data_IF_218127277331
#
_entry.id   IF_218127277331
#
_cell.length_a   1.000
_cell.length_b   1.000
_cell.length_c   1.000
_cell.angle_alpha   90.00
_cell.angle_beta   90.00
_cell.angle_gamma   90.00
#
_symmetry.space_group_name_H-M   'P 1'
#
loop_
_entity.id
_entity.type
_entity.pdbx_description
1 polymer ?
#
# COMPACT_ATOMS: atom_id res chain seq x y z
N UNK A 1 3.57 33.79 59.73
CA UNK A 1 4.91 33.94 58.46
C UNK A 1 3.98 33.43 57.24
N UNK A 2 3.42 34.17 56.39
CA UNK A 2 3.10 34.13 55.01
C UNK A 2 4.15 33.97 53.66
N UNK A 3 4.23 32.77 53.33
CA UNK A 3 4.73 32.46 52.50
C UNK A 3 4.39 32.73 50.96
N UNK A 4 4.33 33.51 50.36
CA UNK A 4 3.91 34.04 49.28
C UNK A 4 4.97 33.08 47.98
N UNK A 5 3.78 32.21 47.17
CA UNK A 5 4.54 31.78 45.79
C UNK A 5 4.63 32.70 45.03
N UNK A 6 5.87 33.00 44.33
CA UNK A 6 6.00 33.63 42.90
C UNK A 6 6.12 32.11 41.90
N UNK A 7 4.68 32.97 41.20
CA UNK A 7 4.70 31.87 40.06
C UNK A 7 4.34 32.58 38.65
N UNK A 8 6.00 32.60 38.47
CA UNK A 8 6.60 33.88 37.31
C UNK A 8 7.22 32.93 36.45
N UNK A 9 6.08 31.95 35.38
CA UNK A 9 6.67 31.33 34.29
C UNK A 9 7.87 31.53 33.39
N UNK A 10 9.42 31.23 33.68
CA UNK A 10 10.33 31.54 32.88
C UNK A 10 9.88 31.46 31.28
N UNK A 11 10.96 32.68 30.54
CA UNK A 11 10.32 32.63 29.05
C UNK A 11 10.93 31.70 28.37
N UNK A 12 11.66 30.49 28.71
CA UNK A 12 12.02 29.36 28.48
C UNK A 12 10.62 28.75 28.07
N UNK A 13 9.88 28.51 29.43
CA UNK A 13 8.50 27.55 29.25
C UNK A 13 7.84 27.60 28.40
N UNK A 14 7.76 29.15 27.92
CA UNK A 14 6.13 30.08 27.56
C UNK A 14 7.14 29.47 25.77
N UNK A 15 8.01 29.49 25.49
CA UNK A 15 8.58 29.12 24.11
C UNK A 15 8.42 27.55 23.90
N UNK A 16 8.72 26.86 24.87
CA UNK A 16 8.52 25.69 24.79
C UNK A 16 6.80 25.01 24.28
N UNK A 17 6.15 25.78 25.30
CA UNK A 17 4.47 25.76 24.81
C UNK A 17 4.36 25.87 23.79
N UNK A 18 5.01 27.47 23.53
CA UNK A 18 4.86 27.81 21.74
C UNK A 18 4.90 26.55 20.72
N UNK A 19 5.92 26.02 20.98
CA UNK A 19 6.78 25.01 19.82
C UNK A 19 5.81 23.67 19.85
N UNK A 20 5.13 23.61 21.35
CA UNK A 20 4.57 22.49 21.52
C UNK A 20 3.16 22.23 20.25
N UNK A 21 2.68 23.21 20.62
CA UNK A 21 1.08 23.85 19.82
C UNK A 21 1.47 23.89 18.52
N UNK A 22 2.30 24.81 17.96
CA UNK A 22 2.75 24.66 16.39
C UNK A 22 2.52 23.12 15.94
N UNK A 23 3.21 22.10 16.61
CA UNK A 23 3.58 20.70 15.82
C UNK A 23 2.22 20.14 16.12
N UNK A 24 1.75 20.15 17.13
CA UNK A 24 0.24 19.55 16.95
C UNK A 24 -0.35 20.17 15.91
N UNK A 25 -0.68 21.46 15.68
CA UNK A 25 -1.41 22.01 14.83
C UNK A 25 -0.86 21.76 13.53
N UNK A 26 0.06 21.87 13.49
CA UNK A 26 0.69 21.37 11.92
C UNK A 26 0.51 20.15 11.38
N UNK A 27 0.28 18.93 12.33
CA UNK A 27 -0.21 17.29 12.20
C UNK A 27 -1.57 17.22 12.14
N UNK A 28 -2.43 18.09 12.49
CA UNK A 28 -4.43 17.63 12.69
C UNK A 28 -4.57 18.41 11.18
N UNK A 29 -3.62 19.53 10.87
CA UNK A 29 -4.03 20.01 9.50
C UNK A 29 -3.63 19.48 8.44
N UNK A 30 -2.30 18.62 8.18
CA UNK A 30 -1.98 17.79 6.99
C UNK A 30 -2.60 16.40 7.26
N UNK A 31 -2.96 15.39 8.50
CA UNK A 31 -4.20 14.46 8.59
C UNK A 31 -5.36 15.10 7.57
N UNK A 32 -5.87 16.03 7.78
CA UNK A 32 -7.49 16.57 7.35
C UNK A 32 -7.45 17.21 6.12
N UNK A 33 -5.95 17.60 5.85
CA UNK A 33 -6.02 17.85 4.16
C UNK A 33 -5.61 16.10 3.43
N UNK A 34 -4.99 15.52 4.11
CA UNK A 34 -4.85 14.01 3.11
C UNK A 34 -6.34 13.35 3.18
N UNK A 35 -6.86 13.47 4.06
CA UNK A 35 -8.46 13.10 4.04
C UNK A 35 -9.48 13.92 2.72
N UNK A 36 -9.24 14.94 2.95
CA UNK A 36 -9.91 15.09 1.84
C UNK A 36 -9.52 15.28 0.57
N UNK A 37 -8.26 15.00 0.18
CA UNK A 37 -7.57 14.71 -1.17
C UNK A 37 -7.78 13.11 -1.56
N UNK A 38 -7.69 12.37 -0.20
CA UNK A 38 -8.23 10.86 -1.01
C UNK A 38 -9.73 10.57 -0.97
N UNK A 39 -11.05 11.75 -0.39
CA UNK A 39 -11.87 11.57 -0.22
C UNK A 39 -12.51 11.80 -1.88
N UNK A 40 -11.55 13.09 -1.91
CA UNK A 40 -11.76 13.88 -3.09
C UNK A 40 -12.18 12.64 -4.62
N UNK A 41 -10.64 12.21 -4.47
CA UNK A 41 -10.59 10.89 -5.43
C UNK A 41 -11.08 9.64 -5.36
N UNK A 42 -12.19 9.22 -4.33
CA UNK A 42 -13.10 8.07 -4.23
C UNK A 42 -14.24 8.97 -4.81
N UNK A 43 -14.48 9.90 -4.73
CA UNK A 43 -15.90 11.02 -5.39
C UNK A 43 -15.78 10.58 -6.72
N UNK A 44 -14.70 11.07 -7.39
CA UNK A 44 -14.33 12.02 -8.86
C UNK A 44 -13.94 9.83 -9.25
N UNK A 45 -13.37 9.18 -8.49
CA UNK A 45 -13.33 7.41 -9.15
C UNK A 45 -14.74 6.78 -9.34
N UNK A 46 -15.60 6.94 -8.33
CA UNK A 46 -16.86 6.51 -8.09
C UNK A 46 -17.49 6.68 -9.75
N UNK A 47 -17.00 7.74 -10.77
CA UNK A 47 -18.08 7.65 -12.11
C UNK A 47 -17.07 6.56 -13.11
N UNK A 48 -15.99 6.46 -12.73
CA UNK A 48 -15.69 5.41 -13.61
C UNK A 48 -15.94 3.96 -13.77
N UNK A 49 -16.57 3.53 -13.25
CA UNK A 49 -16.97 2.06 -13.43
C UNK A 49 -16.61 1.39 -12.97
N UNK A 50 -15.96 0.43 -13.56
CA UNK A 50 -15.29 -1.27 -12.86
C UNK A 50 -14.11 -0.69 -11.80
N UNK A 51 -13.90 -1.32 -10.98
CA UNK A 51 -12.72 -1.71 -9.83
C UNK A 51 -10.94 -1.23 -10.65
N UNK A 52 -10.99 -1.93 -11.99
CA UNK A 52 -9.75 -1.30 -13.13
C UNK A 52 -9.86 0.00 -13.23
N UNK A 53 -11.00 0.61 -13.54
CA UNK A 53 -10.78 2.00 -14.05
C UNK A 53 -10.64 3.15 -13.09
N UNK A 54 -11.56 2.51 -11.42
CA UNK A 54 -11.30 2.97 -10.28
C UNK A 54 -9.57 3.05 -9.59
N UNK A 55 -9.38 2.19 -10.26
CA UNK A 55 -7.60 1.63 -9.54
C UNK A 55 -6.64 2.54 -10.56
N UNK A 56 -7.09 2.85 -12.05
CA UNK A 56 -6.36 3.32 -13.05
C UNK A 56 -6.37 4.62 -12.57
N UNK A 57 -7.58 5.46 -12.22
CA UNK A 57 -7.78 6.72 -11.89
C UNK A 57 -6.77 7.20 -10.71
N UNK A 58 -6.75 6.72 -9.91
CA UNK A 58 -6.66 7.16 -8.68
C UNK A 58 -5.38 6.52 -8.95
N UNK A 59 -5.01 6.10 -8.98
CA UNK A 59 -2.79 5.51 -9.29
C UNK A 59 -2.50 6.48 -9.76
N UNK A 60 -3.37 6.99 -11.08
CA UNK A 60 -2.78 8.02 -12.22
C UNK A 60 -2.67 9.31 -11.40
N UNK A 61 -3.98 9.99 -10.64
CA UNK A 61 -3.40 11.35 -9.70
C UNK A 61 -2.76 11.14 -9.13
N UNK A 62 -1.98 10.60 -8.10
CA UNK A 62 -1.17 9.86 -7.53
C UNK A 62 0.35 9.69 -7.98
N UNK A 63 0.29 9.84 -8.94
CA UNK A 63 1.73 10.18 -9.93
C UNK A 63 2.57 11.73 -9.25
N UNK A 64 4.03 11.69 -8.96
CA UNK A 64 4.27 12.16 -8.59
C UNK A 64 4.51 12.88 -7.07
N UNK A 65 3.92 12.05 -6.49
CA UNK A 65 3.44 12.04 -4.79
C UNK A 65 4.55 11.10 -4.49
N UNK A 66 5.28 11.65 -3.44
CA UNK A 66 6.85 10.86 -3.26
C UNK A 66 7.02 9.60 -2.75
N UNK A 67 8.18 9.57 -2.73
CA UNK A 67 8.40 8.17 -2.21
C UNK A 67 9.01 8.18 -0.73
N UNK A 68 8.80 7.24 0.03
CA UNK A 68 8.99 7.35 1.61
C UNK A 68 9.00 6.18 2.27
N UNK A 69 10.29 5.81 2.45
CA UNK A 69 10.11 3.71 3.50
C UNK A 69 9.69 4.29 4.90
N UNK A 70 8.92 3.49 5.76
CA UNK A 70 9.17 3.35 6.54
C UNK A 70 7.98 4.34 7.55
N UNK A 71 7.04 4.54 6.24
CA UNK A 71 5.78 5.71 7.03
C UNK A 71 5.19 4.76 7.72
N UNK A 72 5.10 3.57 8.14
CA UNK A 72 4.07 3.28 9.13
C UNK A 72 4.07 3.03 10.61
N UNK A 73 3.95 3.51 11.70
CA UNK A 73 4.00 3.63 12.93
C UNK A 73 3.67 2.32 13.78
N UNK A 74 4.58 1.54 14.80
CA UNK A 74 4.36 0.82 15.42
C UNK A 74 5.59 -0.26 15.37
N UNK A 75 5.16 -1.68 16.57
CA UNK A 75 6.08 -2.63 16.76
C UNK A 75 6.25 -3.54 17.46
N UNK A 76 6.73 -4.11 17.79
CA UNK A 76 6.35 -5.66 19.27
C UNK A 76 6.48 -4.89 20.13
N UNK A 77 7.39 -3.87 20.98
CA UNK A 77 7.01 -2.52 21.87
C UNK A 77 6.64 -1.56 21.70
N UNK A 78 5.68 -1.23 20.68
CA UNK A 78 5.60 -0.05 20.52
C UNK A 78 3.95 -0.02 19.76
N UNK A 79 2.87 0.66 20.49
CA UNK A 79 1.80 0.87 19.91
C UNK A 79 1.52 0.94 18.53
N UNK A 80 0.44 -0.21 17.64
CA UNK A 80 0.68 0.29 16.23
C UNK A 80 -0.27 1.57 16.32
N UNK A 81 -0.04 2.31 15.12
CA UNK A 81 -0.84 3.48 14.65
C UNK A 81 -1.71 3.55 13.56
N UNK A 82 -2.78 3.35 13.41
CA UNK A 82 -3.32 3.72 11.93
C UNK A 82 -2.85 4.47 11.14
N UNK A 83 -1.96 4.44 10.27
CA UNK A 83 -1.73 5.89 9.35
C UNK A 83 -2.10 5.67 7.83
N UNK A 84 -2.74 7.16 7.78
CA UNK A 84 -3.14 7.26 6.58
C UNK A 84 -2.30 8.25 5.79
N UNK A 85 -1.63 8.05 4.74
CA UNK A 85 -0.95 9.12 3.98
C UNK A 85 -1.09 9.89 2.56
N UNK A 86 -1.29 11.04 1.98
CA UNK A 86 -1.65 11.33 0.78
C UNK A 86 -0.08 11.84 -0.07
N UNK A 87 0.78 11.90 1.15
CA UNK A 87 1.96 13.04 0.23
C UNK A 87 3.19 12.11 0.45
N UNK A 88 3.26 11.05 0.57
CA UNK A 88 4.48 10.32 0.53
C UNK A 88 3.99 8.71 0.82
N UNK A 89 4.37 7.64 -0.25
CA UNK A 89 4.47 6.33 -0.41
C UNK A 89 5.69 5.47 -0.19
N UNK A 90 5.82 4.19 0.52
CA UNK A 90 6.48 3.27 -0.16
C UNK A 90 5.85 2.40 -1.45
N UNK A 91 6.25 1.20 -1.39
CA UNK A 91 5.65 0.49 -2.68
C UNK A 91 4.54 0.29 -2.45
N UNK A 92 4.35 -0.68 -0.90
CA UNK A 92 2.96 -1.69 -0.52
C UNK A 92 2.06 -0.15 0.27
N UNK A 93 2.47 0.86 0.64
CA UNK A 93 1.23 1.34 1.08
C UNK A 93 1.24 2.17 0.05
N UNK A 94 1.61 2.53 -1.35
CA UNK A 94 0.61 2.78 -2.04
C UNK A 94 -0.18 1.85 -2.31
N UNK A 95 -0.02 0.89 -2.89
CA UNK A 95 -0.65 -0.50 -3.24
C UNK A 95 -1.84 -0.03 -2.32
N UNK A 96 -1.83 -0.19 -1.04
CA UNK A 96 -3.08 -0.22 0.11
C UNK A 96 -3.79 0.73 -0.11
N UNK A 97 -3.18 1.99 -0.32
CA UNK A 97 -4.18 3.27 -0.14
C UNK A 97 -4.71 3.08 -1.87
N UNK A 98 -4.06 3.23 -2.89
CA UNK A 98 -4.87 3.08 -4.35
C UNK A 98 -6.25 1.90 -4.28
N UNK A 99 -6.02 0.77 -3.61
CA UNK A 99 -6.75 -0.35 -3.06
C UNK A 99 -7.62 -0.16 -2.36
N UNK A 100 -7.57 0.50 -1.20
CA UNK A 100 -9.08 0.74 -0.32
C UNK A 100 -9.24 1.90 -1.12
N UNK A 101 -8.97 2.76 -1.59
CA UNK A 101 -10.13 4.06 -2.35
C UNK A 101 -10.99 3.42 -3.66
N UNK A 102 -10.42 2.40 -4.32
CA UNK A 102 -10.89 2.21 -5.51
C UNK A 102 -11.73 1.37 -5.19
N UNK A 103 -11.86 0.48 -4.02
CA UNK A 103 -13.10 -0.02 -3.24
C UNK A 103 -14.62 0.45 -2.32
N UNK A 104 -13.58 1.62 -1.98
CA UNK A 104 -14.66 2.22 -0.98
C UNK A 104 -15.94 2.94 -2.00
N UNK A 105 -16.89 3.03 -1.62
CA UNK A 105 -18.42 3.18 -2.43
C UNK A 105 -18.38 4.13 -2.12
N UNK A 106 -17.92 5.06 -0.78
CA UNK A 106 -17.54 6.74 -0.35
C UNK A 106 -17.12 6.78 0.64
N UNK A 107 -16.32 8.13 0.76
CA UNK A 107 -15.13 8.42 1.41
C UNK A 107 -15.35 8.10 3.14
N UNK A 108 -16.39 7.64 3.27
CA UNK A 108 -16.66 7.66 4.88
C UNK A 108 -16.73 6.07 5.16
N UNK A 109 -16.33 4.75 3.45
CA UNK A 109 -15.78 3.73 3.61
C UNK A 109 -14.03 3.30 3.49
N UNK A 110 -13.05 4.32 3.32
CA UNK A 110 -12.21 4.29 3.15
C UNK A 110 -11.21 3.87 4.16
N UNK A 111 -11.63 4.04 5.58
CA UNK A 111 -10.85 3.80 6.93
C UNK A 111 -11.10 2.09 7.09
N UNK A 112 -12.16 1.80 7.13
CA UNK A 112 -12.63 0.13 7.30
C UNK A 112 -11.92 -0.69 6.13
N UNK A 113 -11.80 -0.10 4.68
CA UNK A 113 -11.17 -0.51 3.51
C UNK A 113 -9.64 -0.83 3.86
N UNK A 114 -9.33 0.02 4.10
CA UNK A 114 -7.43 0.20 3.98
C UNK A 114 -7.31 -0.87 5.03
N UNK A 115 -8.44 -0.83 6.05
CA UNK A 115 -8.00 -1.39 7.71
C UNK A 115 -7.71 -3.24 7.12
N UNK A 116 -8.91 -3.26 6.70
CA UNK A 116 -9.35 -4.92 6.16
C UNK A 116 -8.17 -5.29 4.78
N UNK A 117 -7.18 -4.02 4.29
CA UNK A 117 -6.58 -4.59 3.44
C UNK A 117 -4.84 -4.65 3.85
N UNK A 118 -4.97 -3.77 5.64
CA UNK A 118 -3.79 -4.06 6.00
C UNK A 118 -3.02 -4.88 6.81
N UNK A 119 -4.38 -4.91 7.62
CA UNK A 119 -4.51 -5.91 8.77
C UNK A 119 -5.43 -7.11 8.92
N UNK A 120 -4.85 -7.99 9.76
CA UNK A 120 -6.07 -9.31 10.02
C UNK A 120 -6.98 -8.79 10.50
N UNK A 121 -8.07 -9.78 9.83
CA UNK A 121 -9.47 -8.96 10.64
C UNK A 121 -9.81 -7.34 10.86
N UNK A 122 -9.04 -6.77 9.81
CA UNK A 122 -9.01 -5.07 10.28
C UNK A 122 -8.59 -4.62 11.47
N UNK A 123 -7.83 -5.31 12.37
CA UNK A 123 -7.35 -5.48 13.75
C UNK A 123 -6.40 -4.48 13.61
N UNK A 124 -6.32 -3.09 13.97
CA UNK A 124 -5.25 -2.41 14.32
C UNK A 124 -4.22 -2.53 15.20
N UNK A 125 -2.91 -3.64 14.90
CA UNK A 125 -1.93 -4.08 15.70
C UNK A 125 -0.89 -4.68 14.89
N UNK A 126 0.48 -4.06 15.25
CA UNK A 126 1.22 -4.90 14.94
C UNK A 126 1.40 -6.11 14.61
N UNK A 127 0.68 -7.06 15.28
CA UNK A 127 1.05 -8.30 15.32
C UNK A 127 0.26 -9.17 13.89
N UNK A 128 -1.09 -8.19 13.60
CA UNK A 128 -2.02 -8.17 12.69
C UNK A 128 -1.88 -7.75 11.48
N UNK A 129 -0.60 -6.82 11.31
CA UNK A 129 -0.31 -6.20 10.09
C UNK A 129 0.28 -7.21 9.45
N UNK A 130 -0.21 -7.42 8.38
CA UNK A 130 0.60 -8.45 7.46
C UNK A 130 1.86 -7.90 6.43
N UNK A 131 3.01 -8.59 7.39
CA UNK A 131 4.53 -7.94 7.52
C UNK A 131 5.29 -8.56 5.80
N UNK A 132 4.73 -9.73 5.25
CA UNK A 132 5.38 -9.97 4.11
C UNK A 132 4.33 -10.06 3.09
N UNK A 133 4.60 -9.42 1.99
CA UNK A 133 3.57 -9.40 0.53
C UNK A 133 2.68 -10.70 0.49
N UNK A 134 3.72 -11.78 0.96
CA UNK A 134 2.62 -12.98 0.51
C UNK A 134 1.94 -12.99 1.15
N UNK A 135 1.74 -13.07 2.34
CA UNK A 135 0.58 -12.78 3.77
C UNK A 135 0.02 -11.89 3.63
N UNK A 136 -0.27 -10.67 3.00
CA UNK A 136 -0.86 -9.51 2.38
C UNK A 136 -1.82 -10.08 1.02
N UNK A 137 -0.80 -10.97 0.39
CA UNK A 137 -1.82 -11.34 -1.01
C UNK A 137 -2.93 -12.31 -0.47
N UNK A 138 -2.39 -13.89 0.60
CA UNK A 138 -3.32 -14.07 0.71
C UNK A 138 -4.31 -13.82 1.62
N UNK A 139 -4.12 -12.93 2.57
CA UNK A 139 -5.06 -12.36 3.36
C UNK A 139 -6.23 -11.40 2.20
N UNK A 140 -5.53 -11.09 1.66
CA UNK A 140 -6.25 -9.92 0.60
C UNK A 140 -6.79 -10.90 -0.57
N UNK A 141 -6.88 -12.02 -0.35
CA UNK A 141 -7.79 -13.36 -1.64
C UNK A 141 -8.45 -13.39 -0.33
N UNK A 142 -8.21 -14.40 0.56
CA UNK A 142 -9.20 -14.64 1.65
C UNK A 142 -10.42 -13.90 1.85
N UNK A 143 -10.18 -12.19 2.04
CA UNK A 143 -11.18 -11.76 2.44
C UNK A 143 -12.06 -11.17 0.93
N UNK A 144 -11.79 -11.79 -0.22
CA UNK A 144 -12.12 -11.31 -1.46
C UNK A 144 -11.97 -10.10 -1.81
N UNK A 145 -10.99 -9.70 -1.59
CA UNK A 145 -10.37 -8.02 -2.20
C UNK A 145 -9.79 -8.21 -3.56
N UNK A 146 -8.95 -9.47 -3.48
CA UNK A 146 -8.13 -9.89 -5.12
C UNK A 146 -8.53 -11.35 -5.12
N UNK A 147 -8.19 -11.27 -6.35
CA UNK A 147 -8.14 -13.06 -6.63
C UNK A 147 -6.49 -13.22 -7.45
N UNK A 148 -5.84 -14.22 -7.46
CA UNK A 148 -4.41 -14.82 -8.05
C UNK A 148 -5.29 -14.90 -9.31
N UNK A 149 -3.81 -13.97 -10.47
CA UNK A 149 -3.76 -14.13 -11.80
C UNK A 149 -2.85 -15.09 -12.22
N UNK A 150 -2.82 -16.24 -12.46
CA UNK A 150 -2.14 -17.52 -12.88
C UNK A 150 -1.83 -17.54 -14.39
N UNK A 151 -0.64 -17.50 -15.33
CA UNK A 151 -0.66 -17.83 -16.25
C UNK A 151 0.01 -19.48 -16.34
N UNK A 152 -0.63 -19.92 -17.96
CA UNK A 152 -0.20 -21.18 -18.23
C UNK A 152 1.16 -20.70 -18.34
N UNK A 153 2.11 -21.88 -17.61
CA UNK A 153 3.29 -22.04 -17.18
C UNK A 153 3.96 -21.36 -16.05
N UNK A 154 2.96 -20.98 -15.00
CA UNK A 154 3.10 -20.68 -13.91
C UNK A 154 3.99 -21.90 -12.90
N UNK A 155 4.62 -21.75 -11.90
CA UNK A 155 4.89 -22.70 -11.05
C UNK A 155 4.86 -22.69 -9.70
N UNK A 156 4.96 -23.40 -8.99
CA UNK A 156 5.29 -23.45 -7.14
C UNK A 156 6.79 -23.22 -6.60
N UNK A 157 7.05 -22.35 -6.11
CA UNK A 157 8.47 -21.93 -5.42
C UNK A 157 8.21 -22.04 -3.93
N UNK A 158 9.11 -23.00 -3.13
CA UNK A 158 9.51 -22.65 -2.08
C UNK A 158 10.21 -21.35 -1.55
N UNK A 159 9.84 -20.31 -0.30
CA UNK A 159 10.48 -19.73 -0.20
C UNK A 159 10.74 -19.69 1.71
N UNK A 160 11.75 -19.52 2.09
CA UNK A 160 11.84 -19.13 3.75
C UNK A 160 12.26 -17.79 3.84
N UNK A 161 11.74 -17.11 4.80
CA UNK A 161 12.05 -16.32 5.06
C UNK A 161 12.29 -15.85 6.59
N UNK A 162 13.10 -14.53 6.98
CA UNK A 162 13.38 -13.95 8.18
C UNK A 162 13.44 -12.78 7.92
N UNK A 163 12.52 -11.81 8.38
CA UNK A 163 12.93 -10.57 8.82
C UNK A 163 12.66 -9.88 10.14
N UNK A 164 12.26 -10.83 11.04
CA UNK A 164 12.09 -10.04 12.41
C UNK A 164 11.75 -10.89 13.16
N UNK A 165 12.65 -11.34 14.46
CA UNK A 165 12.65 -12.27 15.37
C UNK A 165 11.60 -12.52 16.25
N UNK A 166 10.41 -11.35 16.33
CA UNK A 166 9.19 -11.90 16.90
C UNK A 166 8.07 -12.43 16.14
N UNK A 167 8.55 -12.25 14.45
CA UNK A 167 7.74 -13.27 13.50
C UNK A 167 8.40 -14.37 13.34
N UNK A 168 9.63 -14.47 13.72
CA UNK A 168 10.37 -15.83 13.58
C UNK A 168 10.29 -16.54 12.05
N UNK A 169 10.49 -17.80 11.91
CA UNK A 169 10.93 -17.91 10.62
C UNK A 169 9.27 -18.49 9.77
N UNK A 170 9.01 -17.68 8.20
CA UNK A 170 8.35 -18.25 7.80
C UNK A 170 8.74 -18.66 6.32
N UNK A 171 7.90 -19.77 5.97
CA UNK A 171 8.00 -20.73 4.99
C UNK A 171 6.16 -20.74 4.29
N UNK A 172 6.80 -20.01 2.70
CA UNK A 172 5.47 -20.00 1.84
C UNK A 172 6.11 -21.01 0.72
N UNK A 173 4.77 -21.38 0.26
CA UNK A 173 4.86 -21.92 -0.87
C UNK A 173 3.82 -21.07 -2.11
N UNK A 174 4.68 -20.47 -3.00
CA UNK A 174 4.27 -19.76 -3.59
C UNK A 174 4.20 -19.80 -5.36
N UNK A 175 2.83 -19.95 -5.80
CA UNK A 175 2.74 -20.01 -7.50
C UNK A 175 3.61 -18.04 -7.77
N UNK A 176 3.92 -18.68 -9.06
CA UNK A 176 4.89 -17.83 -8.95
C UNK A 176 5.00 -17.91 -10.81
N UNK A 177 5.08 -16.75 -11.58
CA UNK A 177 5.37 -16.56 -13.18
C UNK A 177 6.99 -16.29 -13.37
N UNK A 178 7.32 -17.45 -13.99
CA UNK A 178 8.92 -16.69 -14.65
C UNK A 178 8.17 -15.86 -15.57
N UNK A 179 9.36 -15.15 -15.44
CA UNK A 179 9.50 -13.58 -16.53
C UNK A 179 9.65 -14.09 -17.88
N UNK A 180 9.68 -14.65 -18.26
CA UNK A 180 9.72 -15.06 -19.84
C UNK A 180 7.82 -15.26 -20.19
N UNK A 181 7.75 -16.22 -19.31
CA UNK A 181 6.19 -16.50 -19.32
C UNK A 181 5.07 -15.67 -19.09
N UNK A 182 5.68 -14.17 -18.37
CA UNK A 182 5.04 -13.07 -17.70
C UNK A 182 5.19 -12.31 -18.71
N UNK A 183 6.20 -12.06 -19.79
CA UNK A 183 6.37 -10.99 -20.76
C UNK A 183 6.00 -11.56 -22.22
N UNK A 184 5.87 -12.62 -22.30
CA UNK A 184 4.96 -13.33 -23.84
C UNK A 184 3.34 -13.12 -23.13
N UNK A 185 2.96 -12.94 -22.39
CA UNK A 185 1.26 -13.11 -21.99
C UNK A 185 0.88 -11.69 -21.67
N UNK A 186 0.93 -10.87 -22.23
CA UNK A 186 0.82 -8.89 -21.48
C UNK A 186 -0.94 -9.25 -21.76
N UNK A 187 -1.49 -9.56 -22.83
CA UNK A 187 -2.61 -9.90 -23.42
C UNK A 187 -3.62 -10.45 -22.34
N UNK A 188 -3.11 -11.03 -21.15
CA UNK A 188 -4.16 -11.22 -19.88
C UNK A 188 -4.19 -10.37 -19.16
N UNK A 189 -3.05 -9.57 -18.99
CA UNK A 189 -2.99 -8.63 -18.07
C UNK A 189 -3.71 -7.41 -18.15
N UNK A 190 -4.79 -6.48 -16.69
CA UNK A 190 -5.83 -5.57 -17.12
C UNK A 190 -4.78 -4.83 -16.04
N UNK A 191 -5.33 -3.31 -16.28
CA UNK A 191 -4.95 -2.55 -15.69
C UNK A 191 -5.60 -2.25 -14.21
N UNK A 192 -4.45 -2.02 -13.03
CA UNK A 192 -4.81 -2.52 -12.07
C UNK A 192 -4.93 -3.87 -11.42
N UNK A 193 -4.46 -4.67 -11.64
CA UNK A 193 -3.40 -6.07 -11.78
C UNK A 193 -2.65 -5.89 -10.66
N UNK A 194 -1.95 -6.07 -9.22
CA UNK A 194 -1.04 -5.74 -8.50
C UNK A 194 0.06 -6.91 -8.70
N UNK A 195 1.48 -6.44 -9.06
CA UNK A 195 2.59 -7.24 -9.70
C UNK A 195 3.42 -7.22 -8.36
N UNK A 196 3.80 -8.28 -7.70
CA UNK A 196 4.92 -8.21 -6.95
C UNK A 196 6.19 -9.29 -7.36
N UNK A 197 7.36 -8.51 -7.35
CA UNK A 197 8.77 -9.25 -7.93
C UNK A 197 9.09 -9.80 -6.76
N UNK A 198 9.61 -11.45 -7.12
CA UNK A 198 9.61 -12.07 -6.01
C UNK A 198 11.61 -11.75 -5.99
N UNK A 199 12.19 -11.69 -4.52
CA UNK A 199 13.53 -11.58 -4.31
C UNK A 199 14.10 -13.08 -4.08
N UNK A 200 15.59 -13.30 -3.97
CA UNK A 200 16.31 -14.60 -4.01
C UNK A 200 16.81 -14.06 -1.97
N UNK A 201 16.86 -12.40 -1.82
CA UNK A 201 17.24 -12.42 -0.46
C UNK A 201 16.65 -13.04 1.06
N UNK A 202 17.11 -13.77 1.53
CA UNK A 202 16.20 -14.54 2.74
C UNK A 202 15.82 -13.65 3.79
N UNK A 203 15.72 -12.47 3.95
CA UNK A 203 15.09 -11.12 4.81
C UNK A 203 14.09 -10.88 4.38
N UNK A 204 13.71 -11.23 2.86
CA UNK A 204 12.17 -10.82 2.25
C UNK A 204 11.87 -11.72 1.74
N UNK A 205 10.31 -11.50 1.04
CA UNK A 205 9.60 -12.44 0.22
C UNK A 205 9.81 -12.07 -1.51
N UNK A 206 9.34 -10.70 -1.23
CA UNK A 206 9.31 -9.76 -2.12
C UNK A 206 9.67 -7.87 -2.09
N UNK A 207 10.70 -7.88 -3.66
CA UNK A 207 11.70 -6.48 -3.07
C UNK A 207 10.70 -5.24 -3.62
N UNK A 208 9.43 -5.67 -4.80
CA UNK A 208 9.05 -4.31 -5.12
C UNK A 208 7.40 -4.74 -5.30
N UNK A 209 6.36 -4.31 -5.26
CA UNK A 209 5.21 -4.26 -6.10
C UNK A 209 5.11 -3.24 -6.96
N UNK A 210 3.99 -2.95 -7.40
CA UNK A 210 2.98 -2.02 -8.22
C UNK A 210 2.06 -2.48 -8.77
N UNK A 211 1.30 -1.75 -10.12
CA UNK A 211 0.37 -1.87 -10.68
C UNK A 211 0.87 -2.27 -12.51
N UNK A 212 0.02 -3.30 -12.85
CA UNK A 212 0.05 -2.59 -14.24
C UNK A 212 -0.86 -1.77 -14.56
N UNK A 213 0.07 -1.32 -15.68
CA UNK A 213 -0.73 -0.02 -16.59
C UNK A 213 -0.23 -0.26 -18.25
N UNK A 214 -0.83 0.83 -18.65
CA UNK A 214 -0.34 0.49 -20.00
C UNK A 214 -0.59 2.00 -20.59
N UNK A 215 0.46 2.60 -21.28
CA UNK A 215 1.15 3.51 -22.21
C UNK A 215 0.06 3.92 -23.28
N UNK A 216 0.16 5.41 -23.84
CA UNK A 216 -0.56 5.28 -24.94
C UNK A 216 -0.38 4.84 -25.89
N UNK A 217 0.40 4.34 -26.14
CA UNK A 217 0.74 2.89 -27.56
C UNK A 217 0.38 1.73 -27.12
N UNK A 218 0.15 1.42 -25.46
CA UNK A 218 -0.42 -0.09 -25.19
C UNK A 218 1.12 -0.39 -24.56
N UNK A 219 1.84 0.00 -24.85
CA UNK A 219 2.92 -0.43 -23.55
C UNK A 219 2.80 -0.40 -22.55
N UNK A 220 3.15 -2.05 -22.12
CA UNK A 220 3.21 -2.52 -20.64
C UNK A 220 3.93 -1.05 -19.75
N UNK A 221 3.33 -0.84 -18.40
CA UNK A 221 3.96 -0.10 -17.64
C UNK A 221 3.66 -0.60 -16.28
N UNK A 222 5.03 -0.51 -15.62
CA UNK A 222 4.54 -0.55 -14.15
C UNK A 222 4.02 0.49 -13.62
N UNK A 223 3.19 1.11 -12.97
CA UNK A 223 3.10 2.26 -11.38
C UNK A 223 3.40 2.09 -10.18
N UNK A 224 4.08 2.57 -10.00
CA UNK A 224 4.46 1.89 -8.75
C UNK A 224 5.15 3.54 -8.02
N UNK A 225 5.15 3.36 -6.30
CA UNK A 225 6.03 4.44 -6.08
C UNK A 225 7.48 3.67 -6.17
N UNK A 226 8.27 4.50 -6.68
CA UNK A 226 9.91 4.22 -6.59
C UNK A 226 10.85 4.57 -6.36
N UNK A 227 11.78 3.98 -5.70
CA UNK A 227 12.73 4.51 -4.26
C UNK A 227 13.62 4.78 -5.15
N UNK A 228 14.26 4.68 -6.17
CA UNK A 228 15.11 4.87 -7.06
C UNK A 228 14.90 6.54 -7.97
N UNK A 229 13.32 6.46 -8.11
CA UNK A 229 12.82 8.05 -8.77
C UNK A 229 12.40 8.74 -7.45
N UNK A 230 12.30 8.42 -6.28
CA UNK A 230 11.69 9.03 -5.18
C UNK A 230 10.40 9.57 -5.57
N UNK A 231 9.52 9.26 -6.61
CA UNK A 231 8.44 9.06 -6.44
C UNK A 231 7.28 8.20 -6.73
N UNK A 232 5.84 8.41 -7.18
CA UNK A 232 5.52 7.34 -8.00
C UNK A 232 5.11 7.77 -8.85
N UNK A 233 5.53 6.50 -9.74
CA UNK A 233 5.55 7.02 -11.66
C UNK A 233 5.27 5.95 -12.31
N UNK A 234 4.99 6.25 -13.85
CA UNK A 234 5.09 4.58 -14.57
C UNK A 234 6.40 4.70 -15.67
N UNK A 235 7.29 3.05 -15.17
CA UNK A 235 8.01 3.05 -15.85
C UNK A 235 8.03 1.29 -16.61
N UNK A 236 8.24 1.65 -17.94
CA UNK A 236 8.59 0.47 -18.89
C UNK A 236 8.35 -0.54 -18.01
N UNK A 237 8.14 -1.72 -18.14
CA UNK A 237 7.88 -3.22 -17.55
C UNK A 237 9.13 -3.63 -18.59
N UNK A 238 9.48 -3.68 -19.07
CA UNK A 238 10.74 -4.36 -19.97
C UNK A 238 12.07 -3.98 -19.24
N UNK A 239 12.11 -2.56 -19.27
CA UNK A 239 13.25 -1.71 -18.47
C UNK A 239 13.46 -2.28 -16.52
N UNK A 240 12.71 -1.70 -16.53
CA UNK A 240 12.52 -2.53 -14.87
C UNK A 240 12.10 -4.23 -14.71
N UNK A 241 12.23 -4.68 -15.37
CA UNK A 241 12.53 -5.78 -15.47
C UNK A 241 13.75 -6.62 -15.57
N UNK A 242 14.50 -5.84 -16.54
CA UNK A 242 15.83 -5.95 -17.22
C UNK A 242 16.89 -5.70 -16.18
N UNK A 243 16.41 -4.09 -15.46
CA UNK A 243 17.31 -3.63 -14.43
C UNK A 243 17.48 -4.19 -13.48
N UNK A 244 16.86 -4.68 -12.66
CA UNK A 244 16.32 -5.10 -11.44
C UNK A 244 16.44 -6.69 -11.60
N UNK A 245 17.59 -7.25 -12.66
CA UNK A 245 17.16 -9.05 -13.07
C UNK A 245 15.81 -10.05 -12.24
N UNK A 246 14.73 -9.93 -12.73
CA UNK A 246 13.54 -10.22 -12.24
C UNK A 246 13.86 -12.02 -12.92
N UNK A 247 13.57 -12.47 -11.75
CA UNK A 247 13.26 -14.19 -11.93
C UNK A 247 11.80 -14.34 -12.33
N UNK A 248 11.03 -13.67 -11.03
CA UNK A 248 9.67 -13.90 -10.91
C UNK A 248 8.80 -13.33 -10.74
N UNK A 249 7.79 -13.58 -10.83
CA UNK A 249 6.57 -12.50 -10.57
C UNK A 249 5.50 -13.11 -10.33
N UNK A 250 4.63 -12.36 -9.18
CA UNK A 250 3.33 -13.04 -8.62
C UNK A 250 1.99 -11.92 -9.45
N UNK A 251 1.09 -11.98 -9.19
CA UNK A 251 -0.35 -11.24 -9.95
C UNK A 251 -1.87 -11.02 -9.11
N UNK A 252 -2.19 -10.59 -8.64
CA UNK A 252 -3.37 -10.31 -7.89
C UNK A 252 -3.79 -9.32 -8.58
N UNK A 253 -5.65 -9.77 -9.26
CA UNK A 253 -6.23 -8.61 -9.64
C UNK A 253 -7.78 -8.29 -8.76
N UNK A 254 -7.76 -7.13 -8.07
CA UNK A 254 -8.88 -6.83 -7.63
C UNK A 254 -9.74 -6.95 -7.79
N UNK A 255 -10.89 -7.25 -6.88
CA UNK A 255 -12.21 -7.23 -7.15
C UNK A 255 -13.31 -6.51 -7.14
N UNK A 256 -14.39 -5.96 -7.18
CA UNK A 256 -15.18 -5.25 -6.87
C UNK A 256 -16.11 -5.80 -5.45
N UNK A 257 -16.13 -4.41 -4.54
CA UNK A 257 -16.96 -4.97 -3.32
C UNK A 257 -18.09 -5.70 -3.41
N UNK A 258 -18.43 -6.83 -2.45
CA UNK A 258 -19.34 -7.94 -3.21
C UNK A 258 -20.70 -6.54 -2.07
N UNK A 259 -21.75 -6.75 -2.75
CA UNK A 259 -23.08 -5.91 -2.19
C UNK A 259 -23.11 -6.74 -1.07
N UNK A 260 -23.66 -6.31 -0.24
CA UNK A 260 -24.08 -6.41 0.79
C UNK A 260 -25.63 -6.50 0.47
N UNK A 261 -25.85 -7.79 0.61
CA UNK A 261 -27.21 -8.56 0.19
C UNK A 261 -28.24 -7.42 1.48
N UNK A 262 -29.11 -6.69 0.86
CA UNK A 262 -29.83 -6.22 1.97
C UNK A 262 -30.90 -7.36 2.29
N UNK A 263 -30.89 -7.78 3.02
CA UNK A 263 -32.22 -9.10 3.55
C UNK A 263 -33.27 -8.08 3.75
N UNK A 264 -34.08 -7.49 2.85
CA UNK A 264 -35.21 -7.42 2.94
C UNK A 264 -36.47 -8.00 3.75
#
# INVERSE_FOLDING_TARGET
MTRSFDNSLNRRDILRLIAGGATLTAGITRASAAEARISRLIDEAHTKGSISQRLDYISSALRGTRYQGYTLVGGPKRPEQFVVRDDAFDCVTFCEIVLAAARAGAPGEFDASLRAIRYHNGVVSWRERNHYFFEWGQHNIENNTCRPVNLDGSIKIEKTVYWHKELGKRRFSITVIPRAVFLANKRQLAKGDIIGFITQRPDMDYFHVGFIAFGSGGDLMLRHASQSKRQVLDERMDSFVAANRVRYVTLLRPQEPRAIATYE
#
